data_IF_874629078885
#
_entry.id   IF_874629078885
#
_cell.length_a   1.000
_cell.length_b   1.000
_cell.length_c   1.000
_cell.angle_alpha   90.00
_cell.angle_beta   90.00
_cell.angle_gamma   90.00
#
_symmetry.space_group_name_H-M   'P 1'
#
loop_
_entity.id
_entity.type
_entity.pdbx_description
1 polymer ?
#
# COMPACT_ATOMS: atom_id res chain seq x y z
N UNK A 1 1.07 8.03 -13.64
CA UNK A 1 0.76 6.68 -12.31
C UNK A 1 2.08 7.56 -11.43
N UNK A 2 1.58 7.60 -10.12
CA UNK A 2 2.08 7.68 -8.82
C UNK A 2 2.72 6.37 -8.11
N UNK A 3 3.85 5.65 -8.09
CA UNK A 3 3.87 4.28 -7.07
C UNK A 3 4.41 4.61 -5.74
N UNK A 4 3.80 3.80 -5.55
CA UNK A 4 3.88 4.21 -3.58
C UNK A 4 4.30 2.69 -3.32
N UNK A 5 5.45 2.22 -2.36
CA UNK A 5 6.05 1.15 -1.56
C UNK A 5 5.52 1.48 -0.19
N UNK A 6 4.55 0.43 0.09
CA UNK A 6 4.10 0.20 1.78
C UNK A 6 4.74 -1.03 2.13
N UNK A 7 5.50 -0.58 3.15
CA UNK A 7 6.63 -1.48 4.16
C UNK A 7 5.86 -2.18 5.37
N UNK A 8 4.32 -1.45 5.59
CA UNK A 8 4.16 -1.61 7.45
C UNK A 8 3.52 -3.33 7.24
N UNK A 9 3.57 -3.77 8.55
CA UNK A 9 2.93 -5.11 8.55
C UNK A 9 1.55 -5.22 8.31
N UNK A 10 0.94 -6.64 8.40
CA UNK A 10 -0.44 -7.02 7.74
C UNK A 10 -0.82 -7.04 9.59
N UNK A 11 -2.21 -6.95 9.73
CA UNK A 11 -3.12 -6.15 8.31
C UNK A 11 -3.16 -4.45 7.92
N UNK A 12 -2.25 -4.02 8.43
CA UNK A 12 -2.33 -2.28 8.13
C UNK A 12 -1.97 -2.02 6.26
N UNK A 13 -0.65 -3.28 5.78
CA UNK A 13 -0.41 -2.89 4.43
C UNK A 13 -1.29 -3.20 3.69
N UNK A 14 -2.70 -3.80 3.65
CA UNK A 14 -3.49 -4.03 2.75
C UNK A 14 -4.47 -2.98 3.27
N UNK A 15 -4.92 -2.24 4.21
CA UNK A 15 -5.59 -1.44 4.32
C UNK A 15 -5.15 -0.19 3.72
N UNK A 16 -3.49 0.44 3.72
CA UNK A 16 -2.97 1.34 3.25
C UNK A 16 -3.01 1.17 1.90
N UNK A 17 -2.87 -0.23 0.93
CA UNK A 17 -3.17 -0.04 -0.50
C UNK A 17 -4.70 0.14 -0.51
N UNK A 18 -5.35 -0.19 -0.13
CA UNK A 18 -6.87 -0.02 -0.24
C UNK A 18 -6.87 1.28 -0.78
N UNK A 19 -6.83 2.49 0.25
CA UNK A 19 -6.73 3.81 0.36
C UNK A 19 -6.05 4.69 -0.61
N UNK A 20 -4.96 4.41 -1.40
CA UNK A 20 -4.17 4.54 -1.85
C UNK A 20 -4.47 4.22 -3.62
N UNK A 21 -5.04 2.98 -3.64
CA UNK A 21 -5.78 2.57 -4.75
C UNK A 21 -7.52 3.65 -4.86
N UNK A 22 -7.85 3.75 -3.98
CA UNK A 22 -9.47 4.70 -4.06
C UNK A 22 -8.70 5.68 -4.15
N UNK A 23 -7.72 6.68 -4.28
CA UNK A 23 -6.85 8.14 -4.56
C UNK A 23 -6.52 7.97 -5.71
N UNK A 24 -6.31 6.69 -6.60
CA UNK A 24 -5.69 7.02 -7.82
C UNK A 24 -3.93 6.69 -7.64
N UNK A 25 -3.27 5.96 -6.75
CA UNK A 25 -1.95 5.61 -6.51
C UNK A 25 -2.16 4.20 -7.41
N UNK A 26 -0.97 3.92 -7.54
CA UNK A 26 -0.42 1.92 -7.38
C UNK A 26 0.19 2.11 -6.59
N UNK A 27 0.21 1.31 -5.24
CA UNK A 27 0.74 0.88 -3.79
C UNK A 27 1.42 -0.56 -4.52
N UNK A 28 2.73 -0.91 -3.99
CA UNK A 28 3.47 -1.89 -4.15
C UNK A 28 3.45 -2.35 -3.00
N UNK A 29 3.37 -3.47 -2.49
CA UNK A 29 3.16 -4.39 -0.88
C UNK A 29 4.70 -4.62 -0.75
N UNK A 30 5.30 -4.47 0.15
CA UNK A 30 6.25 -5.54 0.71
C UNK A 30 6.88 -5.30 2.25
N UNK A 31 5.46 -6.22 2.51
CA UNK A 31 5.15 -6.22 4.48
C UNK A 31 6.83 -6.53 5.04
N UNK A 32 7.13 -5.93 5.67
CA UNK A 32 8.04 -6.36 6.78
C UNK A 32 8.22 -6.98 7.75
N UNK A 33 7.09 -7.55 8.42
CA UNK A 33 6.81 -8.88 8.76
C UNK A 33 5.02 -9.29 8.78
#
# INVERSE_FOLDING_TARGET
MVRVLVTRPEPGASRTAQRLLDQGFQPILLPLT
#
